data_IF_218228147154
#
_entry.id   IF_218228147154
#
_cell.length_a   1.000
_cell.length_b   1.000
_cell.length_c   1.000
_cell.angle_alpha   90.00
_cell.angle_beta   90.00
_cell.angle_gamma   90.00
#
_symmetry.space_group_name_H-M   'P 1'
#
loop_
_entity.id
_entity.type
_entity.pdbx_description
1 polymer ?
#
# COMPACT_ATOMS: atom_id res chain seq x y z
N UNK A 1 84.04 -2.21 33.69
CA UNK A 1 83.49 -2.67 34.80
C UNK A 1 82.60 -3.02 35.80
N UNK A 2 81.80 -4.10 35.65
CA UNK A 2 80.28 -3.94 35.82
C UNK A 2 79.01 -3.56 35.92
N UNK A 3 78.69 -4.24 35.58
CA UNK A 3 77.31 -4.33 35.44
C UNK A 3 75.77 -4.38 36.63
N UNK A 4 74.71 -3.69 36.31
CA UNK A 4 73.81 -3.35 36.94
C UNK A 4 72.30 -3.15 35.72
N UNK A 5 71.67 -4.62 35.65
CA UNK A 5 70.74 -5.20 36.18
C UNK A 5 69.18 -4.31 36.32
N UNK A 6 68.30 -4.15 35.47
CA UNK A 6 67.04 -5.20 35.48
C UNK A 6 66.38 -4.69 34.74
N UNK A 7 65.14 -5.73 34.20
CA UNK A 7 64.23 -6.37 33.59
C UNK A 7 63.16 -5.60 33.55
N UNK A 8 62.57 -4.65 32.67
CA UNK A 8 60.90 -4.67 32.27
C UNK A 8 60.25 -5.63 31.94
N UNK A 9 59.22 -6.99 31.74
CA UNK A 9 58.29 -7.57 30.61
C UNK A 9 57.05 -7.35 30.74
N UNK A 10 56.24 -7.05 30.11
CA UNK A 10 54.56 -7.12 29.56
C UNK A 10 54.60 -5.93 29.67
N UNK A 11 52.98 -5.44 28.62
CA UNK A 11 51.87 -6.48 28.31
C UNK A 11 50.99 -5.98 27.36
N UNK A 12 51.18 -6.85 26.24
CA UNK A 12 49.21 -6.56 25.37
C UNK A 12 48.77 -5.45 25.41
N UNK A 13 48.69 -4.56 24.18
CA UNK A 13 47.42 -3.37 24.04
C UNK A 13 46.20 -3.97 23.23
N UNK A 14 45.63 -4.54 24.26
CA UNK A 14 44.04 -4.97 23.87
C UNK A 14 43.58 -3.51 22.93
N UNK A 15 43.16 -4.11 21.89
CA UNK A 15 42.30 -3.35 20.64
C UNK A 15 41.19 -2.98 21.13
N UNK A 16 40.62 -2.11 22.00
CA UNK A 16 39.33 -1.62 22.15
C UNK A 16 38.26 -1.77 21.46
N UNK A 17 36.99 -2.26 20.39
CA UNK A 17 35.85 -1.97 19.60
C UNK A 17 35.75 -0.14 19.81
N UNK A 18 35.26 0.36 18.81
CA UNK A 18 35.21 1.61 18.98
C UNK A 18 33.71 1.89 19.68
N UNK A 19 34.10 2.77 21.09
CA UNK A 19 32.56 3.09 21.66
C UNK A 19 31.93 3.79 20.65
N UNK A 20 30.63 3.24 20.44
CA UNK A 20 29.34 3.99 19.77
C UNK A 20 29.01 5.36 20.69
N UNK A 21 29.34 6.33 19.87
CA UNK A 21 29.36 7.56 21.09
C UNK A 21 27.61 8.05 21.08
N UNK A 22 27.54 8.73 22.13
CA UNK A 22 26.31 8.99 22.84
C UNK A 22 25.37 9.75 21.72
N UNK A 23 26.52 10.42 21.03
CA UNK A 23 26.36 11.58 19.79
C UNK A 23 24.85 11.06 19.07
N UNK A 24 25.61 9.82 18.54
CA UNK A 24 24.71 9.14 17.35
C UNK A 24 22.98 8.82 17.59
N UNK A 25 22.96 8.61 19.18
CA UNK A 25 21.42 8.62 19.41
C UNK A 25 20.71 9.99 19.83
N UNK A 26 21.68 11.12 20.07
CA UNK A 26 20.51 12.27 20.25
C UNK A 26 20.83 13.33 18.31
N UNK A 27 21.71 12.72 17.77
CA UNK A 27 21.47 13.08 15.96
C UNK A 27 20.02 12.13 15.60
N UNK A 28 19.90 11.36 16.01
CA UNK A 28 18.35 10.70 15.59
C UNK A 28 17.30 10.91 16.52
N UNK A 29 17.52 10.88 17.23
CA UNK A 29 16.71 12.29 17.97
C UNK A 29 16.32 13.65 17.47
N UNK A 30 17.22 13.66 16.96
CA UNK A 30 16.89 15.93 16.70
C UNK A 30 16.33 15.50 15.11
N UNK A 31 16.68 14.30 14.24
CA UNK A 31 16.20 13.95 13.02
C UNK A 31 14.69 13.67 13.01
N UNK A 32 14.43 13.27 14.22
CA UNK A 32 13.11 13.08 14.33
C UNK A 32 12.15 13.89 14.83
N UNK A 33 12.46 15.31 15.36
CA UNK A 33 12.22 16.01 15.68
C UNK A 33 12.01 17.09 14.00
N UNK A 34 13.24 17.00 13.37
CA UNK A 34 13.25 17.99 11.94
C UNK A 34 12.56 16.95 11.03
N UNK A 35 11.54 16.26 11.19
CA UNK A 35 10.39 16.18 10.04
C UNK A 35 9.76 16.93 10.13
N UNK A 36 9.78 17.76 9.17
CA UNK A 36 9.18 18.81 8.64
C UNK A 36 7.31 18.45 8.40
N UNK A 37 6.43 18.67 9.79
CA UNK A 37 5.52 18.23 9.62
C UNK A 37 4.58 18.82 8.56
N UNK A 38 4.65 20.39 8.36
CA UNK A 38 4.15 20.65 7.20
C UNK A 38 4.20 19.75 5.83
N UNK A 39 5.30 18.88 5.63
CA UNK A 39 5.61 17.80 4.23
C UNK A 39 5.00 16.46 4.31
N UNK A 40 4.31 16.35 5.43
CA UNK A 40 4.37 14.82 5.58
C UNK A 40 3.49 14.38 4.70
N UNK A 41 2.25 14.85 4.30
CA UNK A 41 0.99 14.64 3.57
C UNK A 41 1.39 14.28 2.23
N UNK A 42 3.12 14.84 1.95
CA UNK A 42 3.44 14.76 0.15
C UNK A 42 3.87 13.20 0.16
N UNK A 43 4.29 12.53 1.47
CA UNK A 43 4.69 11.02 1.71
C UNK A 43 3.89 9.87 0.80
N UNK A 44 4.12 9.18 -0.30
CA UNK A 44 3.51 8.58 -0.93
C UNK A 44 3.66 6.87 -0.78
N UNK A 45 4.50 6.69 0.13
CA UNK A 45 5.04 5.59 0.54
C UNK A 45 5.59 5.62 2.28
N UNK A 46 4.89 5.14 3.16
CA UNK A 46 5.30 5.31 4.46
C UNK A 46 6.77 5.00 4.97
N UNK A 47 7.16 3.97 3.98
CA UNK A 47 8.62 3.39 4.36
C UNK A 47 9.42 4.70 4.13
N UNK A 48 9.34 5.77 3.49
CA UNK A 48 10.28 6.56 3.34
C UNK A 48 10.07 7.64 4.48
N UNK A 49 9.31 7.69 5.53
CA UNK A 49 9.10 8.69 6.34
C UNK A 49 10.09 8.43 7.41
N UNK A 50 11.13 9.21 7.82
CA UNK A 50 12.18 8.92 9.39
C UNK A 50 11.79 9.74 10.34
N UNK A 51 11.78 8.97 11.29
CA UNK A 51 12.31 7.38 11.42
C UNK A 51 11.01 6.69 11.28
N UNK A 52 11.48 5.54 10.55
CA UNK A 52 9.68 4.70 10.48
C UNK A 52 9.34 4.35 11.81
N UNK A 53 8.15 5.27 12.52
CA UNK A 53 7.55 4.41 14.15
C UNK A 53 6.28 4.72 14.37
N UNK A 54 5.55 3.97 14.71
CA UNK A 54 4.07 3.94 14.61
C UNK A 54 3.69 5.16 14.46
N UNK A 55 4.20 6.18 15.77
CA UNK A 55 4.50 7.06 15.71
C UNK A 55 3.89 8.11 14.18
N UNK A 56 5.23 8.44 13.63
CA UNK A 56 5.67 9.04 12.46
C UNK A 56 4.54 8.78 11.26
N UNK A 57 4.53 7.18 11.12
CA UNK A 57 3.65 6.54 10.61
C UNK A 57 2.09 7.33 10.78
N UNK A 58 1.50 7.10 11.72
CA UNK A 58 0.09 7.40 12.45
C UNK A 58 0.14 9.18 11.89
N UNK A 59 0.95 9.92 12.38
CA UNK A 59 1.06 11.16 11.77
C UNK A 59 1.16 11.58 10.53
N UNK A 60 1.46 11.03 9.28
CA UNK A 60 1.69 10.90 8.12
C UNK A 60 0.02 10.76 7.23
N UNK A 61 -0.25 9.56 8.01
CA UNK A 61 -1.67 9.13 7.66
C UNK A 61 -2.17 10.18 7.67
N UNK A 62 -2.04 11.09 9.31
CA UNK A 62 -3.27 11.75 9.88
C UNK A 62 -3.51 13.13 8.69
N UNK A 63 -1.96 13.66 8.60
CA UNK A 63 -1.91 14.79 7.26
C UNK A 63 -2.09 14.33 6.45
N UNK A 64 -2.04 13.20 5.38
CA UNK A 64 -2.55 12.38 4.33
C UNK A 64 -4.32 12.77 4.19
N UNK A 65 -4.76 12.43 5.56
CA UNK A 65 -6.07 12.10 5.80
C UNK A 65 -6.96 14.06 5.38
N UNK A 66 -6.07 14.22 6.32
CA UNK A 66 -6.20 15.83 6.16
C UNK A 66 -6.56 17.03 4.80
N UNK A 67 -5.29 16.18 4.20
CA UNK A 67 -5.60 16.91 2.61
C UNK A 67 -6.41 15.38 1.52
N UNK A 68 -7.04 14.72 1.95
CA UNK A 68 -7.77 14.13 1.15
C UNK A 68 -7.52 13.38 0.72
N UNK A 69 -6.25 12.65 1.11
CA UNK A 69 -5.51 12.02 -0.02
C UNK A 69 -5.38 10.18 0.60
N UNK A 70 -6.25 9.28 0.36
CA UNK A 70 -6.82 8.36 1.22
C UNK A 70 -5.98 7.28 0.88
N UNK A 71 -5.24 6.76 -0.09
CA UNK A 71 -3.96 6.12 -0.50
C UNK A 71 -3.01 5.97 0.16
N UNK A 72 -2.22 5.04 0.16
CA UNK A 72 -0.46 5.02 0.90
C UNK A 72 0.05 4.12 0.42
N UNK A 73 1.17 4.11 -0.27
CA UNK A 73 1.75 2.63 0.10
C UNK A 73 2.44 2.65 1.45
N UNK A 74 3.18 1.26 1.76
CA UNK A 74 3.64 0.79 2.73
C UNK A 74 4.35 0.03 2.50
N UNK A 75 5.44 -0.17 1.49
CA UNK A 75 6.08 -1.20 0.67
C UNK A 75 5.27 -1.72 -0.70
N UNK A 76 5.15 -2.93 -0.72
CA UNK A 76 4.62 -3.70 -1.32
C UNK A 76 3.09 -3.78 -1.40
N UNK A 77 2.41 -3.39 0.03
CA UNK A 77 1.12 -3.09 0.08
C UNK A 77 0.45 -1.74 0.17
N UNK A 78 -0.69 -1.89 0.07
CA UNK A 78 -1.36 -0.16 -0.26
C UNK A 78 -2.30 -0.10 0.92
N UNK A 79 -2.01 1.15 1.65
CA UNK A 79 -3.01 1.38 2.92
C UNK A 79 -3.95 2.37 2.27
N UNK A 80 -5.50 1.86 2.68
CA UNK A 80 -6.57 2.90 2.29
C UNK A 80 -7.30 3.24 3.44
N UNK A 81 -7.28 4.23 3.69
CA UNK A 81 -7.89 5.12 4.85
C UNK A 81 -9.35 5.11 4.19
N UNK A 82 -10.65 5.08 4.62
CA UNK A 82 -12.07 5.10 4.65
C UNK A 82 -12.08 6.30 4.85
N UNK A 83 -12.67 7.50 4.11
CA UNK A 83 -13.07 8.82 3.99
C UNK A 83 -14.56 8.99 4.38
N UNK A 84 -14.64 7.83 4.85
CA UNK A 84 -16.80 7.62 5.48
C UNK A 84 -17.93 8.57 4.42
N UNK A 85 -17.45 9.34 3.19
CA UNK A 85 -18.06 10.12 2.41
C UNK A 85 -17.39 9.86 0.98
N UNK A 86 -18.56 9.80 -0.23
CA UNK A 86 -18.17 9.44 -1.16
C UNK A 86 -17.62 10.77 -1.74
N UNK A 87 -16.23 10.19 -2.11
CA UNK A 87 -15.30 11.46 -3.08
C UNK A 87 -15.86 11.43 -4.66
N UNK A 88 -15.76 12.48 -5.18
CA UNK A 88 -16.45 12.95 -6.23
C UNK A 88 -14.97 12.45 -7.34
N UNK A 89 -14.77 11.67 -8.76
CA UNK A 89 -13.96 11.34 -9.18
C UNK A 89 -13.08 10.68 -9.27
N UNK A 90 -13.27 10.13 -7.92
CA UNK A 90 -11.88 9.34 -7.28
C UNK A 90 -12.18 7.64 -7.53
N UNK A 91 -13.02 7.43 -8.28
CA UNK A 91 -13.61 5.96 -8.79
C UNK A 91 -14.28 6.05 -9.97
N UNK A 92 -14.05 7.20 -10.98
CA UNK A 92 -14.79 7.72 -12.03
C UNK A 92 -13.83 6.88 -13.74
N UNK A 93 -14.70 6.39 -14.26
CA UNK A 93 -14.14 5.61 -15.87
C UNK A 93 -13.03 6.30 -16.32
N UNK A 94 -12.75 7.67 -16.10
CA UNK A 94 -11.83 8.14 -16.38
C UNK A 94 -10.00 7.80 -16.06
N UNK A 95 -10.36 7.48 -14.68
CA UNK A 95 -9.32 7.33 -13.32
C UNK A 95 -8.91 5.99 -13.41
N UNK A 96 -10.01 5.27 -13.99
CA UNK A 96 -9.66 4.16 -14.35
C UNK A 96 -9.05 3.83 -15.73
N UNK A 97 -9.39 4.19 -16.34
CA UNK A 97 -8.42 4.31 -17.80
C UNK A 97 -7.14 5.56 -17.60
N UNK A 98 -7.25 6.11 -17.28
CA UNK A 98 -5.76 6.67 -16.84
C UNK A 98 -4.34 6.06 -16.55
N UNK A 99 -5.27 4.99 -15.52
CA UNK A 99 -3.80 3.86 -14.56
C UNK A 99 -4.01 3.07 -15.71
N UNK A 100 -5.18 2.68 -16.70
CA UNK A 100 -4.71 1.54 -17.32
C UNK A 100 -3.66 1.69 -18.50
N UNK A 101 -4.06 2.94 -19.31
CA UNK A 101 -3.43 3.48 -20.21
C UNK A 101 -1.75 3.89 -19.85
N UNK A 102 -1.44 4.25 -18.81
CA UNK A 102 -0.14 4.58 -18.15
C UNK A 102 0.70 3.60 -18.72
N UNK A 103 1.99 3.67 -19.30
CA UNK A 103 3.29 3.37 -19.33
C UNK A 103 3.58 2.70 -18.25
N UNK A 104 3.22 3.56 -16.97
CA UNK A 104 4.28 3.43 -15.64
C UNK A 104 3.41 3.80 -14.44
N UNK A 105 2.19 3.11 -14.15
CA UNK A 105 1.21 3.42 -13.52
C UNK A 105 1.93 3.40 -12.29
N UNK A 106 2.64 3.19 -11.53
CA UNK A 106 3.58 2.98 -10.15
C UNK A 106 4.07 4.30 -10.05
N UNK A 107 3.95 5.14 -11.29
CA UNK A 107 4.64 6.81 -10.70
C UNK A 107 3.41 7.62 -10.48
N UNK A 108 2.42 7.20 -10.89
CA UNK A 108 1.46 7.88 -10.64
C UNK A 108 1.03 7.97 -9.15
N UNK A 109 0.15 8.79 -8.25
CA UNK A 109 -0.37 9.20 -6.67
C UNK A 109 -0.79 7.64 -6.64
N UNK A 110 -0.31 6.96 -5.15
CA UNK A 110 -1.24 5.92 -4.61
C UNK A 110 -2.47 5.71 -4.77
N UNK A 111 -2.98 4.23 -5.58
CA UNK A 111 -4.36 4.13 -5.80
C UNK A 111 -4.56 2.72 -5.62
N UNK A 112 -6.20 2.45 -5.61
CA UNK A 112 -6.08 1.22 -5.44
C UNK A 112 -6.00 0.36 -7.27
N UNK A 113 -6.32 1.11 -7.98
CA UNK A 113 -6.28 1.61 -9.49
C UNK A 113 -4.74 0.45 -9.86
N UNK A 114 -3.50 0.88 -9.13
CA UNK A 114 -2.24 0.13 -9.38
C UNK A 114 -2.13 -1.00 -9.07
N UNK A 115 -2.76 -1.28 -8.09
CA UNK A 115 -2.73 -2.52 -7.85
C UNK A 115 -3.15 -3.45 -8.52
N UNK A 116 -4.65 -3.10 -8.93
CA UNK A 116 -5.25 -3.71 -9.89
C UNK A 116 -4.58 -3.88 -11.43
N UNK A 117 -3.72 -2.87 -11.99
CA UNK A 117 -3.70 -2.87 -13.33
C UNK A 117 -1.73 -3.52 -13.09
N UNK A 118 -1.19 -3.61 -11.96
CA UNK A 118 0.51 -4.45 -11.54
C UNK A 118 -0.42 -6.10 -11.66
N UNK A 119 -1.52 -6.36 -11.41
CA UNK A 119 -2.30 -7.93 -11.07
C UNK A 119 -2.57 -8.38 -12.60
N UNK A 120 -2.85 -7.20 -12.79
CA UNK A 120 -3.77 -7.32 -14.83
C UNK A 120 -2.84 -7.51 -15.68
N UNK A 121 -1.60 -6.60 -15.15
CA UNK A 121 -0.64 -6.88 -16.52
C UNK A 121 0.22 -8.30 -15.65
N UNK A 122 0.75 -8.71 -15.09
CA UNK A 122 1.53 -9.77 -14.39
C UNK A 122 0.55 -11.06 -15.56
N UNK A 123 -0.59 -10.76 -15.14
CA UNK A 123 -1.64 -12.28 -15.97
C UNK A 123 -1.12 -12.20 -17.65
N UNK A 124 -1.16 -10.51 -18.44
CA UNK A 124 -1.40 -10.89 -19.73
C UNK A 124 0.36 -10.86 -20.33
N UNK A 125 1.24 -10.34 -19.46
CA UNK A 125 2.56 -10.39 -19.50
C UNK A 125 3.33 -11.61 -19.87
N UNK A 126 2.60 -12.80 -19.11
CA UNK A 126 2.80 -14.15 -18.95
C UNK A 126 2.61 -14.89 -19.94
N UNK A 127 3.43 -15.60 -20.82
CA UNK A 127 3.31 -17.01 -21.85
C UNK A 127 2.07 -17.94 -21.07
N UNK A 128 2.51 -18.27 -20.34
CA UNK A 128 1.41 -18.76 -19.66
C UNK A 128 0.66 -18.14 -18.39
N UNK A 129 -0.24 -17.88 -18.26
CA UNK A 129 -0.73 -16.63 -17.16
C UNK A 129 -0.94 -17.37 -16.10
N UNK A 130 -0.15 -17.01 -14.79
CA UNK A 130 -0.25 -17.64 -13.20
C UNK A 130 -1.55 -16.42 -13.11
N UNK A 131 -2.23 -17.30 -11.96
CA UNK A 131 -3.30 -16.99 -11.68
C UNK A 131 -2.85 -15.83 -10.49
N UNK A 132 -3.40 -14.38 -10.39
CA UNK A 132 -2.97 -13.81 -9.35
C UNK A 132 -4.16 -13.81 -8.19
N UNK A 133 -3.64 -13.32 -6.98
CA UNK A 133 -4.52 -12.86 -5.70
C UNK A 133 -4.51 -11.49 -5.24
N UNK A 134 -5.58 -10.65 -4.85
CA UNK A 134 -5.54 -9.93 -4.34
C UNK A 134 -6.46 -9.76 -3.08
N UNK A 135 -5.65 -9.77 -2.20
CA UNK A 135 -6.08 -9.83 -0.49
C UNK A 135 -6.15 -8.59 0.41
N UNK A 136 -7.71 -8.03 0.45
CA UNK A 136 -7.94 -6.85 1.09
C UNK A 136 -8.47 -7.24 2.57
N UNK A 137 -7.74 -6.62 3.41
CA UNK A 137 -8.02 -7.11 4.67
C UNK A 137 -8.33 -5.48 5.91
N UNK A 138 -8.80 -5.75 7.06
CA UNK A 138 -9.23 -4.52 7.64
C UNK A 138 -10.19 -4.91 8.31
N UNK A 139 -10.43 -3.98 9.65
CA UNK A 139 -11.14 -4.70 10.46
C UNK A 139 -12.96 -3.89 9.79
N UNK A 140 -13.74 -4.54 10.74
CA UNK A 140 -15.49 -4.08 10.42
C UNK A 140 -15.45 -2.39 10.24
N UNK A 141 -16.30 -2.08 9.18
CA UNK A 141 -16.48 -1.14 8.49
C UNK A 141 -15.41 -0.29 7.86
N UNK A 142 -14.03 -0.83 7.65
CA UNK A 142 -12.73 -0.18 7.00
C UNK A 142 -12.78 0.04 5.40
N UNK A 143 -14.37 -0.63 5.19
CA UNK A 143 -14.57 -0.24 3.66
C UNK A 143 -13.88 -1.66 2.54
N UNK A 144 -13.59 -2.31 3.12
CA UNK A 144 -13.41 -3.63 2.51
C UNK A 144 -14.44 -4.43 1.05
N UNK A 145 -15.53 -4.18 1.64
CA UNK A 145 -16.56 -4.68 0.39
C UNK A 145 -16.54 -3.95 -0.70
N UNK A 146 -16.32 -2.37 -0.34
CA UNK A 146 -16.22 -1.60 -1.26
C UNK A 146 -14.88 -1.26 -2.09
N UNK A 147 -14.19 -1.67 -1.55
CA UNK A 147 -12.42 -2.42 -2.18
C UNK A 147 -12.94 -2.81 -3.18
N UNK A 148 -13.31 -4.10 -2.82
CA UNK A 148 -13.42 -4.97 -3.58
C UNK A 148 -14.52 -4.87 -4.92
N UNK A 149 -15.34 -3.97 -4.34
CA UNK A 149 -16.14 -3.63 -5.57
C UNK A 149 -15.75 -2.49 -6.48
N UNK A 150 -14.85 -1.85 -5.74
CA UNK A 150 -14.24 -1.27 -6.68
C UNK A 150 -12.95 -1.99 -7.86
N UNK A 151 -12.41 -2.90 -7.07
CA UNK A 151 -11.42 -3.92 -8.40
C UNK A 151 -12.46 -4.65 -9.36
N UNK A 152 -13.39 -4.87 -9.08
CA UNK A 152 -14.24 -5.89 -9.94
C UNK A 152 -14.71 -4.93 -11.18
N UNK A 153 -15.02 -3.68 -11.03
CA UNK A 153 -15.30 -2.58 -11.92
C UNK A 153 -14.18 -1.95 -12.33
N UNK A 154 -13.08 -2.06 -12.01
CA UNK A 154 -11.92 -1.45 -12.52
C UNK A 154 -11.81 -3.03 -14.18
N UNK A 155 -11.99 -4.23 -13.78
CA UNK A 155 -11.52 -5.11 -14.44
C UNK A 155 -12.23 -5.58 -15.33
N UNK A 156 -14.16 -5.28 -15.07
CA UNK A 156 -14.80 -5.16 -16.23
C UNK A 156 -14.79 -3.59 -16.80
N UNK A 157 -14.07 -2.78 -16.86
CA UNK A 157 -13.97 -1.49 -17.37
C UNK A 157 -12.60 -1.67 -18.13
N UNK A 158 -11.97 -2.32 -18.09
CA UNK A 158 -10.36 -2.92 -18.39
C UNK A 158 -10.77 -3.47 -19.77
N UNK A 159 -10.91 -4.85 -18.94
CA UNK A 159 -11.72 -6.06 -20.15
C UNK A 159 -12.36 -5.21 -21.32
N UNK A 160 -13.53 -4.01 -21.24
CA UNK A 160 -14.48 -3.70 -22.31
C UNK A 160 -13.68 -2.87 -23.30
N UNK A 161 -12.79 -2.56 -22.43
CA UNK A 161 -11.49 -1.21 -23.42
C UNK A 161 -11.16 -2.29 -24.10
N UNK A 162 -10.36 -3.41 -23.85
CA UNK A 162 -9.19 -4.26 -24.39
C UNK A 162 -10.23 -5.29 -25.27
N UNK A 163 -11.68 -5.35 -25.24
CA UNK A 163 -12.75 -6.08 -25.96
C UNK A 163 -12.67 -5.62 -27.59
N UNK A 164 -12.27 -4.27 -27.33
CA UNK A 164 -12.62 -3.85 -29.18
C UNK A 164 -11.45 -4.54 -29.92
N UNK A 165 -10.73 -5.53 -29.57
CA UNK A 165 -9.57 -5.89 -30.38
C UNK A 165 -10.42 -7.52 -30.47
N UNK A 166 -11.10 -7.78 -29.47
CA UNK A 166 -11.50 -9.41 -30.19
C UNK A 166 -12.82 -10.09 -29.60
N UNK A 167 -13.60 -10.71 -30.65
CA UNK A 167 -15.01 -10.54 -30.32
C UNK A 167 -15.66 -12.07 -29.44
N UNK A 168 -14.48 -13.10 -29.38
CA UNK A 168 -14.89 -13.92 -28.62
C UNK A 168 -14.16 -13.93 -26.97
N UNK A 169 -13.59 -13.22 -26.52
CA UNK A 169 -13.64 -12.51 -25.03
C UNK A 169 -14.82 -11.96 -24.66
N UNK A 170 -15.66 -11.13 -25.27
CA UNK A 170 -16.46 -10.47 -24.60
C UNK A 170 -17.64 -11.69 -24.17
N UNK A 171 -17.94 -12.78 -24.78
CA UNK A 171 -19.25 -13.42 -24.23
C UNK A 171 -18.92 -14.38 -23.25
N UNK A 172 -17.54 -14.74 -23.08
CA UNK A 172 -17.47 -15.08 -22.29
C UNK A 172 -16.84 -14.12 -21.01
N UNK A 173 -16.48 -13.41 -20.84
CA UNK A 173 -16.68 -12.01 -19.58
C UNK A 173 -17.70 -11.60 -19.17
N UNK A 174 -18.69 -11.28 -20.04
CA UNK A 174 -20.00 -11.22 -19.97
C UNK A 174 -20.56 -12.18 -19.10
N UNK A 175 -21.27 -13.24 -19.65
CA UNK A 175 -21.81 -14.69 -18.73
C UNK A 175 -20.97 -14.64 -17.31
N UNK A 176 -19.71 -14.22 -17.24
CA UNK A 176 -18.82 -14.82 -15.79
C UNK A 176 -19.29 -13.27 -14.89
N UNK A 177 -19.94 -12.31 -15.75
CA UNK A 177 -19.87 -11.13 -14.57
C UNK A 177 -21.63 -11.44 -14.60
N UNK A 178 -22.56 -11.53 -15.05
CA UNK A 178 -23.97 -12.03 -14.95
C UNK A 178 -24.14 -13.21 -13.94
N UNK A 179 -22.96 -14.15 -14.30
CA UNK A 179 -23.10 -15.49 -13.35
C UNK A 179 -22.68 -15.07 -11.82
N UNK A 180 -21.99 -13.90 -11.56
CA UNK A 180 -21.54 -13.57 -10.10
C UNK A 180 -22.45 -12.95 -9.49
N UNK A 181 -23.52 -11.81 -10.45
CA UNK A 181 -24.47 -10.95 -9.22
C UNK A 181 -25.43 -12.24 -8.61
N UNK A 182 -25.91 -13.31 -8.77
CA UNK A 182 -26.94 -14.17 -8.19
C UNK A 182 -25.86 -14.48 -6.51
N UNK A 183 -24.94 -14.57 -6.72
CA UNK A 183 -23.68 -14.96 -5.73
C UNK A 183 -23.34 -13.74 -4.64
N UNK A 184 -23.10 -12.60 -5.32
CA UNK A 184 -22.70 -11.30 -4.57
C UNK A 184 -24.01 -10.91 -4.19
N UNK A 185 -25.05 -10.86 -4.94
CA UNK A 185 -26.54 -10.34 -3.67
C UNK A 185 -26.60 -11.35 -2.54
N UNK A 186 -26.23 -12.53 -3.14
CA UNK A 186 -26.73 -13.87 -1.34
C UNK A 186 -25.33 -13.57 -0.77
N UNK A 187 -24.39 -13.20 -0.50
CA UNK A 187 -23.42 -12.71 0.26
C UNK A 187 -23.61 -11.17 0.36
N UNK A 188 -24.13 -10.01 -0.13
CA UNK A 188 -24.52 -9.03 0.18
C UNK A 188 -26.04 -8.75 1.50
N UNK A 189 -26.82 -9.62 1.25
CA UNK A 189 -27.38 -9.39 2.13
C UNK A 189 -28.09 -9.99 3.41
N UNK A 190 -27.11 -11.31 3.77
CA UNK A 190 -26.70 -11.84 5.33
C UNK A 190 -26.43 -10.73 5.89
N UNK A 191 -25.60 -9.54 5.48
CA UNK A 191 -25.28 -8.68 6.95
C UNK A 191 -26.19 -7.51 7.19
N UNK A 192 -27.45 -7.94 6.65
CA UNK A 192 -28.62 -7.06 6.71
C UNK A 192 -29.41 -7.75 7.44
N UNK A 193 -29.48 -8.69 7.47
CA UNK A 193 -30.70 -9.51 8.52
C UNK A 193 -30.34 -9.60 9.81
N UNK A 194 -29.43 -8.68 11.15
CA UNK A 194 -29.63 -9.42 12.20
C UNK A 194 -29.74 -7.74 12.55
N UNK A 195 -30.45 -6.87 12.39
CA UNK A 195 -30.97 -6.04 13.23
C UNK A 195 -32.46 -5.31 12.99
N UNK A 196 -33.51 -6.21 13.64
CA UNK A 196 -34.32 -5.46 13.98
C UNK A 196 -35.37 -6.67 14.24
N UNK A 197 -35.59 -7.41 14.98
CA UNK A 197 -37.11 -8.15 15.66
C UNK A 197 -36.97 -8.21 17.15
N UNK A 198 -36.78 -7.05 17.70
CA UNK A 198 -37.32 -6.75 19.16
C UNK A 198 -38.07 -5.30 19.43
N UNK A 199 -39.71 -5.16 19.38
CA UNK A 199 -40.13 -4.91 19.75
C UNK A 199 -41.66 -4.86 19.51
#
# INVERSE_FOLDING_TARGET
MSRVLSQVKGLIQKVHPPQRSLNDSLEGEIQAFLTDEDQLYTYDDLTKVNPVTPATVLKCLQARYSMKVFYTHAGCTLVALNPFQPIPDLYSLDVMKEYHYAHQPQKFRPHIFIVAEEAYRNVRGQLEPVNQSLVVSGESGAGKTWTSRCLMKYYATVASVSVVKSQDTVERIERRVLDSNPVMEAFGFLSKASCNVTH
#
